data_IF_513312935176
#
_entry.id   IF_513312935176
#
_cell.length_a   1.000
_cell.length_b   1.000
_cell.length_c   1.000
_cell.angle_alpha   90.00
_cell.angle_beta   90.00
_cell.angle_gamma   90.00
#
_symmetry.space_group_name_H-M   'P 1'
#
loop_
_entity.id
_entity.type
_entity.pdbx_description
1 polymer ?
#
# COMPACT_ATOMS: atom_id res chain seq x y z
N UNK A 1 18.71 11.01 -5.38
CA UNK A 1 17.59 10.69 -5.03
C UNK A 1 17.27 9.23 -4.56
N UNK A 2 17.01 9.13 -3.12
CA UNK A 2 16.04 7.75 -3.07
C UNK A 2 14.92 7.56 -3.82
N UNK A 3 14.17 6.31 -4.24
CA UNK A 3 12.83 7.01 -4.51
C UNK A 3 12.59 4.79 -4.30
N UNK A 4 10.99 5.39 -3.61
CA UNK A 4 10.60 4.06 -3.12
C UNK A 4 9.25 3.31 -4.55
N UNK A 5 9.69 1.77 -4.60
CA UNK A 5 8.65 1.30 -4.93
C UNK A 5 7.32 1.09 -4.40
N UNK A 6 6.25 1.81 -4.72
CA UNK A 6 4.92 1.51 -4.76
C UNK A 6 3.59 0.93 -5.95
N UNK A 7 3.03 0.34 -5.89
CA UNK A 7 2.23 -0.34 -6.58
C UNK A 7 1.27 0.27 -6.80
N UNK A 8 0.44 0.31 -8.26
CA UNK A 8 -0.55 1.37 -8.82
C UNK A 8 -1.74 -0.01 -7.86
N UNK A 9 -2.61 1.24 -7.90
CA UNK A 9 -3.07 2.76 -7.90
C UNK A 9 -2.04 3.39 -6.93
N UNK A 10 -1.97 2.80 -6.03
CA UNK A 10 -1.16 3.91 -4.84
C UNK A 10 -0.31 4.92 -5.29
N UNK A 11 0.60 4.05 -6.07
CA UNK A 11 1.57 5.08 -6.04
C UNK A 11 0.96 6.63 -7.08
N UNK A 12 0.01 6.63 -7.65
CA UNK A 12 -0.55 7.61 -8.61
C UNK A 12 -1.17 8.42 -7.23
N UNK A 13 -1.72 7.79 -6.20
CA UNK A 13 -2.77 7.97 -4.87
C UNK A 13 -1.43 9.25 -4.39
N UNK A 14 -0.84 8.72 -3.99
CA UNK A 14 0.40 9.35 -3.69
C UNK A 14 0.88 10.27 -3.87
N UNK A 15 1.00 10.58 -5.49
CA UNK A 15 1.53 11.53 -6.20
C UNK A 15 0.48 12.99 -6.09
N UNK A 16 -0.23 12.55 -6.68
CA UNK A 16 -1.77 13.17 -6.41
C UNK A 16 -2.36 14.23 -5.31
N UNK A 17 -2.14 12.94 -3.99
CA UNK A 17 -2.21 13.72 -2.72
C UNK A 17 -2.97 13.13 -2.38
N UNK A 18 -4.02 12.23 -2.87
CA UNK A 18 -4.92 11.10 -2.33
C UNK A 18 -5.15 10.88 -1.02
N UNK A 19 -3.55 10.13 -1.02
CA UNK A 19 -2.81 8.85 0.01
C UNK A 19 -2.32 9.89 0.82
N UNK A 20 -2.25 9.85 1.98
CA UNK A 20 -1.14 10.63 2.85
C UNK A 20 -0.57 9.55 3.38
N UNK A 21 -0.75 8.89 4.01
CA UNK A 21 0.01 7.25 3.97
C UNK A 21 0.27 6.56 3.82
N UNK A 22 1.24 5.91 3.82
CA UNK A 22 2.07 4.77 3.21
C UNK A 22 2.12 3.45 4.44
N UNK A 23 1.34 2.46 4.02
CA UNK A 23 1.39 1.40 4.75
C UNK A 23 2.67 0.50 4.91
N UNK A 24 3.42 -0.13 5.62
CA UNK A 24 4.65 -0.99 5.44
C UNK A 24 5.08 -1.77 6.54
N UNK A 25 5.75 -2.79 6.65
CA UNK A 25 5.86 -3.75 7.58
C UNK A 25 7.51 -3.68 8.76
N UNK A 26 7.56 -2.28 7.92
CA UNK A 26 9.06 -1.75 8.39
C UNK A 26 9.11 -0.53 8.67
N UNK A 27 9.84 0.30 9.67
CA UNK A 27 9.78 1.62 10.47
C UNK A 27 10.77 2.15 9.47
N UNK A 28 10.78 3.41 9.36
CA UNK A 28 11.84 4.19 8.20
C UNK A 28 12.24 5.66 9.36
N UNK A 29 13.52 5.80 9.37
CA UNK A 29 13.96 6.97 9.92
C UNK A 29 14.70 8.25 8.66
N UNK A 30 13.73 7.40 7.46
CA UNK A 30 14.38 8.13 6.09
C UNK A 30 12.90 9.71 6.26
N UNK A 31 13.61 10.97 6.57
CA UNK A 31 13.08 12.10 6.56
C UNK A 31 13.08 13.20 5.04
N UNK A 32 12.06 14.02 4.51
CA UNK A 32 12.40 14.87 3.80
C UNK A 32 11.99 14.19 2.14
N UNK A 33 12.40 14.73 1.18
CA UNK A 33 12.19 14.38 -0.35
C UNK A 33 12.33 12.94 -0.45
N UNK A 34 11.37 12.09 -1.33
CA UNK A 34 11.70 11.04 -1.95
C UNK A 34 10.68 11.53 -3.39
N UNK A 35 11.75 10.24 -4.13
CA UNK A 35 10.70 10.16 -5.80
C UNK A 35 9.78 8.46 -5.05
N UNK A 36 8.67 8.68 -5.92
CA UNK A 36 8.16 7.55 -6.52
C UNK A 36 7.76 6.67 -7.06
N UNK A 37 8.41 5.55 -7.55
CA UNK A 37 8.49 4.72 -8.51
C UNK A 37 7.22 3.72 -8.71
N UNK A 38 6.11 3.80 -9.87
CA UNK A 38 5.77 3.75 -10.02
C UNK A 38 5.57 1.91 -10.27
N UNK A 39 5.65 0.70 -9.03
CA UNK A 39 6.04 -1.03 -9.93
C UNK A 39 5.34 -0.95 -11.41
N UNK A 40 6.77 -2.08 -11.91
CA UNK A 40 6.35 -2.44 -13.33
C UNK A 40 6.18 -1.15 -14.31
N UNK A 41 6.23 0.04 -13.97
CA UNK A 41 6.33 0.73 -15.26
C UNK A 41 7.59 1.36 -15.76
N UNK A 42 8.65 0.96 -14.86
CA UNK A 42 9.85 1.43 -15.23
C UNK A 42 9.99 3.12 -15.22
N UNK A 43 9.50 3.66 -14.27
CA UNK A 43 9.28 5.25 -14.14
C UNK A 43 9.10 5.87 -12.84
N UNK A 44 10.35 6.70 -12.61
CA UNK A 44 9.45 7.61 -11.70
C UNK A 44 8.23 8.87 -12.16
N UNK A 45 7.18 8.58 -11.59
CA UNK A 45 5.82 9.28 -11.51
C UNK A 45 5.85 10.81 -10.81
N UNK A 46 6.62 10.95 -9.98
CA UNK A 46 6.31 11.96 -8.90
C UNK A 46 7.59 11.80 -7.86
N UNK A 47 7.45 12.85 -6.90
CA UNK A 47 7.93 12.41 -5.28
C UNK A 47 6.88 12.69 -4.40
N UNK A 48 7.57 12.87 -3.20
CA UNK A 48 6.80 12.97 -1.94
C UNK A 48 7.73 13.80 -1.05
N UNK A 49 7.42 13.92 0.29
CA UNK A 49 7.96 14.20 1.68
C UNK A 49 7.60 12.78 2.50
N UNK A 50 8.34 12.29 3.11
CA UNK A 50 8.16 11.71 4.30
C UNK A 50 8.23 12.81 5.65
N UNK A 51 7.10 12.91 6.34
CA UNK A 51 7.49 13.90 7.52
C UNK A 51 7.36 12.98 9.14
N UNK A 52 7.01 11.92 9.04
CA UNK A 52 6.50 10.70 9.88
C UNK A 52 6.84 9.59 9.60
N UNK A 53 6.50 8.65 10.77
CA UNK A 53 6.92 7.52 10.91
C UNK A 53 6.18 7.11 12.47
N UNK A 54 5.20 6.47 12.68
CA UNK A 54 4.32 5.39 13.35
C UNK A 54 4.08 4.20 13.28
N UNK A 55 4.11 3.38 14.78
CA UNK A 55 3.47 1.98 14.63
C UNK A 55 2.22 2.47 14.58
N UNK A 56 0.94 1.42 14.03
CA UNK A 56 -0.19 1.49 14.40
C UNK A 56 -0.71 -0.18 14.72
N UNK A 57 -1.33 -0.19 16.16
CA UNK A 57 -1.68 -1.25 16.49
C UNK A 57 -2.93 -1.75 16.15
N UNK A 58 -3.78 -1.21 15.39
CA UNK A 58 -4.55 -1.86 14.95
C UNK A 58 -4.55 -2.52 13.44
N UNK A 59 -3.85 -2.08 12.95
CA UNK A 59 -3.55 -2.58 11.23
C UNK A 59 -2.11 -3.41 11.46
N UNK A 60 -1.34 -3.08 12.64
CA UNK A 60 0.30 -3.75 12.51
C UNK A 60 0.92 -3.77 11.68
N UNK A 61 0.82 -2.50 11.20
CA UNK A 61 1.96 -1.81 10.22
C UNK A 61 2.26 -0.31 10.86
N UNK A 62 3.49 0.05 10.24
CA UNK A 62 4.27 1.42 10.06
C UNK A 62 3.47 2.44 9.40
N UNK A 63 2.68 3.40 9.43
CA UNK A 63 2.21 4.74 9.27
C UNK A 63 3.22 5.27 8.53
N UNK A 64 3.65 5.35 7.32
CA UNK A 64 4.71 6.77 7.57
C UNK A 64 3.79 7.61 6.52
N UNK A 65 3.80 8.93 7.24
CA UNK A 65 3.16 10.06 7.15
C UNK A 65 3.83 11.03 5.94
N UNK A 66 2.93 11.06 4.86
CA UNK A 66 3.61 11.91 3.61
C UNK A 66 3.10 13.24 3.73
N UNK A 67 3.56 14.05 3.06
CA UNK A 67 3.40 15.49 2.63
C UNK A 67 4.08 16.43 1.32
N UNK A 68 3.45 17.13 1.23
CA UNK A 68 3.97 18.06 -0.53
C UNK A 68 3.73 17.03 -1.45
N UNK A 69 3.05 16.44 -1.63
CA UNK A 69 2.81 15.66 -2.72
C UNK A 69 3.64 16.63 -4.22
N UNK A 70 3.89 16.10 -5.26
CA UNK A 70 4.77 16.59 -6.64
C UNK A 70 4.23 15.34 -7.80
N UNK A 71 3.20 15.57 -8.75
CA UNK A 71 3.57 14.45 -9.63
C UNK A 71 4.13 14.96 -10.49
N UNK A 72 4.69 14.27 -11.49
CA UNK A 72 5.48 14.70 -12.50
C UNK A 72 4.41 15.01 -13.57
N UNK A 73 5.21 15.96 -14.43
CA UNK A 73 4.08 16.09 -15.85
C UNK A 73 4.64 15.22 -17.09
N UNK A 74 5.83 14.76 -17.04
CA UNK A 74 6.64 13.55 -17.62
C UNK A 74 7.18 12.38 -16.66
N UNK A 75 6.55 11.44 -16.56
CA UNK A 75 7.58 10.57 -15.78
C UNK A 75 8.96 10.31 -16.31
N UNK A 76 9.71 10.10 -15.37
CA UNK A 76 11.23 9.57 -15.62
C UNK A 76 11.27 8.57 -15.98
N UNK A 77 12.08 7.79 -16.76
CA UNK A 77 12.53 6.79 -17.09
C UNK A 77 14.17 5.95 -15.81
N UNK A 78 13.61 5.02 -15.36
CA UNK A 78 15.19 4.59 -14.62
C UNK A 78 15.60 2.89 -15.22
N UNK A 79 16.66 2.81 -15.29
CA UNK A 79 17.50 1.75 -15.61
C UNK A 79 17.42 0.98 -13.61
N UNK A 80 16.88 0.22 -13.54
CA UNK A 80 16.76 -0.05 -12.11
C UNK A 80 17.42 -1.80 -12.34
N UNK A 81 17.77 -2.13 -11.12
CA UNK A 81 18.62 -3.91 -10.95
C UNK A 81 16.76 -4.57 -11.35
N UNK A 82 16.39 -5.51 -12.00
CA UNK A 82 15.39 -6.20 -11.27
C UNK A 82 15.52 -6.73 -10.08
N UNK A 83 14.63 -6.77 -9.07
CA UNK A 83 14.58 -7.42 -7.58
C UNK A 83 13.33 -6.87 -6.67
N UNK A 84 13.15 -7.95 -5.71
CA UNK A 84 12.66 -6.89 -4.54
C UNK A 84 13.07 -6.33 -3.45
N UNK A 85 13.48 -5.16 -4.62
CA UNK A 85 13.88 -3.90 -3.55
C UNK A 85 12.44 -3.07 -3.36
N UNK A 86 12.98 -2.41 -2.41
CA UNK A 86 11.75 -0.97 -1.56
C UNK A 86 12.40 -0.26 -2.13
N UNK A 87 13.59 0.39 -1.59
CA UNK A 87 14.27 1.27 -2.08
C UNK A 87 14.95 1.47 -3.41
N UNK A 88 15.46 2.10 -4.10
CA UNK A 88 17.02 2.23 -5.20
C UNK A 88 16.50 4.08 -5.03
N UNK A 89 18.58 4.45 -5.76
CA UNK A 89 18.60 5.76 -5.92
C UNK A 89 18.36 5.93 -7.29
N UNK A 90 18.11 6.82 -7.60
CA UNK A 90 18.13 7.32 -9.41
C UNK A 90 18.48 8.75 -8.89
N UNK A 91 19.35 8.92 -10.74
CA UNK A 91 20.30 10.02 -10.18
C UNK A 91 19.29 11.14 -11.04
N UNK A 92 18.94 12.42 -10.36
CA UNK A 92 17.97 12.67 -11.35
C UNK A 92 18.16 13.82 -10.51
N UNK A 93 18.09 15.57 -10.76
CA UNK A 93 17.09 16.50 -9.90
C UNK A 93 15.50 16.46 -10.21
N UNK A 94 14.99 16.58 -8.81
CA UNK A 94 14.01 16.50 -8.35
C UNK A 94 13.05 17.77 -8.80
N UNK A 95 13.79 19.10 -8.64
CA UNK A 95 13.75 20.52 -8.79
C UNK A 95 13.75 20.67 -10.06
N UNK A 96 14.50 19.73 -10.72
CA UNK A 96 14.07 20.59 -12.56
C UNK A 96 13.30 19.59 -13.37
N UNK A 97 12.28 18.91 -12.66
CA UNK A 97 11.00 18.44 -12.55
C UNK A 97 9.77 19.52 -13.17
N UNK A 98 9.18 19.29 -14.38
CA UNK A 98 7.98 20.28 -14.61
C UNK A 98 6.87 19.23 -14.12
N UNK A 99 6.12 19.92 -13.13
CA UNK A 99 5.03 19.63 -12.49
C UNK A 99 3.83 19.60 -12.83
N UNK A 100 2.84 18.73 -13.21
CA UNK A 100 1.63 18.35 -13.58
C UNK A 100 0.83 19.34 -12.46
N UNK A 101 -0.31 19.91 -13.20
CA UNK A 101 -1.33 20.91 -12.84
C UNK A 101 -2.26 19.69 -11.15
N UNK A 102 -1.96 20.29 -9.78
CA UNK A 102 -2.76 19.68 -8.68
C UNK A 102 -4.12 19.24 -9.46
N UNK A 103 -4.12 17.86 -8.89
CA UNK A 103 -5.98 17.67 -9.16
C UNK A 103 -7.14 18.74 -8.49
N UNK A 104 -7.84 19.04 -9.05
CA UNK A 104 -9.19 19.96 -8.50
C UNK A 104 -9.30 19.01 -7.11
N UNK A 105 -10.55 19.69 -6.16
CA UNK A 105 -10.59 19.14 -4.98
C UNK A 105 -11.46 18.04 -5.54
N UNK A 106 -12.99 18.24 -6.16
CA UNK A 106 -13.79 16.87 -6.74
C UNK A 106 -12.92 15.89 -7.02
N UNK A 107 -12.07 15.71 -8.02
CA UNK A 107 -10.84 14.85 -8.43
C UNK A 107 -10.45 14.23 -7.37
N UNK A 108 -9.74 15.03 -6.33
CA UNK A 108 -9.38 14.59 -5.23
C UNK A 108 -10.13 13.60 -4.34
N UNK A 109 -11.13 14.13 -4.00
CA UNK A 109 -12.70 13.19 -3.29
C UNK A 109 -12.92 12.00 -4.24
N UNK A 110 -13.03 11.92 -5.75
CA UNK A 110 -12.69 10.83 -6.29
C UNK A 110 -11.96 9.71 -6.33
N UNK A 111 -10.58 9.98 -6.07
CA UNK A 111 -9.36 9.68 -6.07
C UNK A 111 -9.83 8.82 -4.28
N UNK A 112 -10.16 9.33 -3.21
CA UNK A 112 -9.91 9.24 -1.93
C UNK A 112 -11.16 8.18 -1.53
N UNK A 113 -12.08 8.42 -2.50
CA UNK A 113 -13.19 7.58 -2.43
C UNK A 113 -12.85 6.07 -3.29
N UNK A 114 -12.44 6.10 -4.68
CA UNK A 114 -11.72 4.93 -4.90
C UNK A 114 -10.83 4.21 -3.98
N UNK A 115 -9.59 5.15 -3.55
CA UNK A 115 -8.86 4.38 -2.24
C UNK A 115 -9.59 4.03 -1.22
N UNK A 116 -11.02 4.94 -0.77
CA UNK A 116 -11.46 4.20 0.56
C UNK A 116 -12.38 3.00 0.28
N UNK A 117 -13.01 2.60 -1.24
CA UNK A 117 -13.64 1.55 -1.43
C UNK A 117 -12.99 0.93 -1.79
N UNK A 118 -11.32 0.59 -2.58
CA UNK A 118 -10.66 -0.28 -2.70
C UNK A 118 -10.03 -1.16 -1.51
N UNK A 119 -9.72 -0.24 -0.32
CA UNK A 119 -8.80 -0.54 0.89
C UNK A 119 -10.51 -1.45 1.45
N UNK A 120 -11.67 -1.19 1.54
CA UNK A 120 -12.63 -1.40 2.03
C UNK A 120 -13.10 -2.89 1.48
N UNK A 121 -12.62 -3.43 0.19
CA UNK A 121 -13.07 -4.55 -0.58
C UNK A 121 -12.06 -5.36 0.25
N UNK A 122 -10.65 -5.07 0.67
CA UNK A 122 -9.30 -5.72 1.17
C UNK A 122 -10.09 -6.23 2.63
N UNK A 123 -9.96 -5.24 2.91
CA UNK A 123 -10.39 -5.78 4.31
C UNK A 123 -11.54 -6.37 4.87
N UNK A 124 -13.00 -5.96 3.75
CA UNK A 124 -14.15 -6.70 3.79
C UNK A 124 -14.06 -7.63 2.59
N UNK A 125 -13.66 -8.54 2.25
CA UNK A 125 -14.05 -9.45 1.03
C UNK A 125 -15.37 -10.05 0.84
N UNK A 126 -16.19 -10.16 2.06
CA UNK A 126 -17.85 -10.34 1.75
C UNK A 126 -18.40 -9.43 0.68
N UNK A 127 -19.11 -10.46 0.42
CA UNK A 127 -20.52 -9.44 -0.31
C UNK A 127 -21.58 -9.31 0.40
N UNK A 128 -22.06 -7.91 -0.14
CA UNK A 128 -22.96 -7.09 0.79
C UNK A 128 -24.01 -8.55 1.56
N UNK A 129 -24.47 -8.66 2.80
CA UNK A 129 -24.64 -9.65 3.13
C UNK A 129 -24.37 -10.81 4.04
N UNK A 130 -22.36 -11.17 3.43
CA UNK A 130 -22.32 -12.69 3.98
C UNK A 130 -21.15 -11.31 5.14
N UNK A 131 -21.47 -12.74 6.10
CA UNK A 131 -20.07 -12.27 7.25
C UNK A 131 -18.98 -13.08 7.04
N UNK A 132 -17.78 -12.81 7.60
CA UNK A 132 -16.80 -13.67 7.95
C UNK A 132 -16.98 -14.47 8.97
N UNK A 133 -17.00 -15.27 8.79
CA UNK A 133 -16.98 -16.05 10.10
C UNK A 133 -15.64 -16.44 10.87
N UNK A 134 -14.90 -16.99 10.21
CA UNK A 134 -12.92 -17.04 10.49
C UNK A 134 -12.19 -17.15 9.23
N UNK A 135 -10.96 -17.08 10.00
CA UNK A 135 -9.89 -16.95 8.81
C UNK A 135 -9.13 -18.37 8.98
N UNK A 136 -8.71 -18.64 8.11
CA UNK A 136 -7.69 -19.47 7.78
C UNK A 136 -6.27 -19.31 7.06
N UNK A 137 -5.03 -20.06 7.64
CA UNK A 137 -3.89 -20.13 7.42
C UNK A 137 -3.44 -21.41 7.31
N UNK A 138 -3.76 -21.71 5.51
CA UNK A 138 -3.11 -23.21 4.59
C UNK A 138 -1.55 -23.22 4.71
N UNK A 139 -0.53 -24.17 5.64
CA UNK A 139 0.40 -24.03 5.29
C UNK A 139 0.93 -24.73 4.22
N UNK A 140 2.50 -24.89 3.90
CA UNK A 140 3.10 -25.58 2.88
C UNK A 140 2.99 -27.05 3.03
N UNK A 141 3.22 -27.67 4.46
CA UNK A 141 2.86 -28.98 4.98
C UNK A 141 1.52 -29.47 5.06
N UNK A 142 0.48 -28.82 4.48
CA UNK A 142 -1.02 -29.22 4.25
C UNK A 142 -1.69 -28.78 5.48
N UNK A 143 -1.02 -28.31 6.77
CA UNK A 143 -2.02 -27.77 8.17
C UNK A 143 -2.62 -26.98 8.14
N UNK A 144 -3.65 -27.05 8.39
CA UNK A 144 -4.78 -25.78 8.31
C UNK A 144 -4.83 -24.67 9.80
N UNK A 145 -4.81 -23.90 9.99
CA UNK A 145 -5.28 -23.19 11.38
C UNK A 145 -6.07 -22.09 11.46
N UNK A 146 -7.05 -22.02 11.96
CA UNK A 146 -7.85 -21.34 11.96
C UNK A 146 -7.57 -20.05 13.16
N UNK A 147 -8.10 -19.15 12.66
CA UNK A 147 -8.17 -18.17 13.21
C UNK A 147 -9.62 -17.08 13.69
N UNK A 148 -10.23 -16.85 14.24
CA UNK A 148 -11.79 -15.97 14.89
C UNK A 148 -11.65 -14.79 14.28
N UNK A 149 -10.34 -13.88 14.06
CA UNK A 149 -10.22 -12.64 13.91
C UNK A 149 -9.15 -12.18 12.94
N UNK A 150 -9.45 -11.17 12.16
CA UNK A 150 -8.72 -10.30 11.10
C UNK A 150 -6.92 -10.55 11.62
N UNK A 151 -7.13 -9.80 12.86
CA UNK A 151 -5.67 -9.43 13.23
C UNK A 151 -5.03 -10.77 13.95
N UNK A 152 -5.52 -11.57 14.67
CA UNK A 152 -4.79 -12.91 14.86
C UNK A 152 -4.47 -13.50 13.56
N UNK A 153 -4.66 -13.43 12.47
CA UNK A 153 -4.54 -13.94 10.96
C UNK A 153 -3.19 -13.47 10.95
N UNK A 154 -3.43 -11.98 11.07
CA UNK A 154 -2.31 -11.05 10.14
C UNK A 154 -1.05 -11.40 11.10
N UNK A 155 -1.29 -11.35 12.44
CA UNK A 155 0.23 -11.62 13.47
C UNK A 155 0.70 -12.80 13.16
N UNK A 156 -0.36 -14.41 13.24
CA UNK A 156 0.40 -15.51 12.31
C UNK A 156 1.28 -15.22 11.27
N UNK A 157 0.39 -14.86 10.06
CA UNK A 157 0.67 -14.48 8.49
C UNK A 157 2.59 -13.78 8.37
N UNK A 158 2.68 -13.17 9.54
CA UNK A 158 4.21 -12.48 9.47
C UNK A 158 4.81 -13.12 10.23
N UNK A 159 4.89 -13.78 11.52
CA UNK A 159 5.58 -14.84 11.84
C UNK A 159 5.75 -15.78 11.31
N UNK A 160 5.37 -16.40 10.27
CA UNK A 160 5.20 -18.11 9.57
C UNK A 160 5.27 -17.54 8.05
N UNK A 161 5.62 -16.26 7.47
CA UNK A 161 5.24 -15.99 6.35
C UNK A 161 5.96 -17.05 5.08
N UNK A 162 7.24 -17.37 5.38
CA UNK A 162 7.92 -18.02 4.63
C UNK A 162 7.23 -19.94 4.51
N UNK A 163 6.26 -20.38 5.57
CA UNK A 163 6.04 -21.50 5.73
C UNK A 163 3.86 -21.70 5.26
N UNK A 164 3.45 -20.65 5.01
CA UNK A 164 2.26 -20.17 4.31
C UNK A 164 2.13 -20.74 3.17
N UNK A 165 1.53 -21.55 2.58
CA UNK A 165 0.61 -21.15 1.37
C UNK A 165 0.14 -20.25 0.73
N UNK A 166 -1.10 -20.27 1.89
CA UNK A 166 -2.26 -19.35 1.21
C UNK A 166 -3.04 -18.67 2.73
N UNK A 167 -3.85 -17.69 2.62
CA UNK A 167 -4.69 -17.63 3.92
C UNK A 167 -6.39 -17.63 2.92
N UNK A 168 -6.97 -18.30 3.49
CA UNK A 168 -8.64 -18.49 3.00
C UNK A 168 -9.24 -17.57 3.99
N UNK A 169 -10.79 -16.85 3.53
CA UNK A 169 -11.58 -16.64 4.60
C UNK A 169 -13.09 -17.68 4.43
N UNK A 170 -13.62 -18.32 5.32
CA UNK A 170 -14.99 -18.63 5.36
C UNK A 170 -15.98 -17.62 5.51
N UNK A 171 -16.60 -17.57 4.72
CA UNK A 171 -18.55 -16.79 4.81
C UNK A 171 -19.50 -17.63 5.12
N UNK A 172 -20.45 -17.21 6.15
CA UNK A 172 -21.74 -17.17 6.26
C UNK A 172 -22.22 -16.32 5.68
N UNK A 173 -23.96 -16.95 4.99
CA UNK A 173 -25.19 -16.34 4.51
C UNK A 173 -25.91 -16.20 5.64
N UNK A 174 -26.30 -15.08 6.69
CA UNK A 174 -27.37 -15.12 7.61
C UNK A 174 -28.68 -15.76 7.46
N UNK A 175 -28.90 -16.79 7.62
CA UNK A 175 -30.11 -17.09 6.96
C UNK A 175 -31.67 -16.32 7.20
N UNK A 176 -32.02 -16.25 6.10
CA UNK A 176 -33.07 -15.13 6.48
C UNK A 176 -34.35 -15.86 6.91
N UNK A 177 -33.97 -15.65 8.45
CA UNK A 177 -35.50 -16.14 9.15
C UNK A 177 -36.94 -15.03 8.76
#
# INVERSE_FOLDING_TARGET
>A
MKCLFVRPPFAGWIVDGAKAIEYRSKATNIRGRIGIIQSMSGTVIGDVEIVGCSWNDELQFFEWTLANPRRYKTPLPFKGKSGAVVWIEVDYDPNAQEIAPKLSAAALKREKTAYEKEIASFLNPAEPGERIECYWAVMKDGREIRFETEKEIRKFVREHRKEIARTEVELSIPSSE
#
